data_IF_287676839439
#
_entry.id   IF_287676839439
#
_cell.length_a   1.000
_cell.length_b   1.000
_cell.length_c   1.000
_cell.angle_alpha   90.00
_cell.angle_beta   90.00
_cell.angle_gamma   90.00
#
_symmetry.space_group_name_H-M   'P 1'
#
loop_
_entity.id
_entity.type
_entity.pdbx_description
1 polymer ?
#
# COMPACT_ATOMS: atom_id res chain seq x y z
N UNK A 1 9.44 25.70 8.79
CA UNK A 1 9.72 24.47 9.24
C UNK A 1 10.00 23.64 8.85
N UNK A 2 11.41 23.16 8.46
CA UNK A 2 11.55 22.24 7.69
C UNK A 2 11.20 20.65 7.23
N UNK A 3 10.21 20.58 6.41
CA UNK A 3 9.66 19.13 6.30
C UNK A 3 11.16 18.20 6.63
N UNK A 4 11.55 17.29 7.34
CA UNK A 4 12.21 16.58 6.88
C UNK A 4 11.97 15.80 6.16
N UNK A 5 13.07 15.57 5.24
CA UNK A 5 12.23 15.10 3.94
C UNK A 5 12.51 13.52 4.26
N UNK A 6 10.87 13.30 4.23
CA UNK A 6 10.25 11.60 4.49
C UNK A 6 10.89 11.00 3.33
N UNK A 7 12.32 10.89 3.37
CA UNK A 7 12.87 9.58 2.38
C UNK A 7 13.02 8.60 2.83
N UNK A 8 13.66 7.55 2.04
CA UNK A 8 13.80 6.12 2.19
C UNK A 8 14.73 6.10 2.88
N UNK A 9 15.08 5.71 4.33
CA UNK A 9 16.40 5.06 5.07
C UNK A 9 16.97 3.97 4.81
N UNK A 10 18.00 3.71 4.60
CA UNK A 10 18.58 2.25 4.02
C UNK A 10 18.68 1.72 5.63
N UNK A 11 18.53 1.95 6.68
CA UNK A 11 19.12 1.60 7.72
C UNK A 11 17.88 1.24 8.69
N UNK A 12 16.81 1.85 8.45
CA UNK A 12 15.52 0.92 9.04
C UNK A 12 14.98 -0.51 8.51
N UNK A 13 14.36 -1.02 8.62
CA UNK A 13 13.69 -1.72 7.99
C UNK A 13 12.46 -1.35 7.02
N UNK A 14 11.95 -1.73 6.12
CA UNK A 14 10.80 -1.37 5.02
C UNK A 14 9.28 -1.55 5.83
N UNK A 15 9.25 0.08 5.82
CA UNK A 15 7.96 0.76 5.71
C UNK A 15 7.16 1.39 4.85
N UNK A 16 5.70 1.82 5.67
CA UNK A 16 5.03 2.44 4.50
C UNK A 16 5.54 3.68 4.67
N UNK A 17 6.38 3.89 5.55
CA UNK A 17 7.01 5.22 5.88
C UNK A 17 8.48 5.23 5.29
N UNK A 18 9.10 4.24 4.94
CA UNK A 18 10.56 3.83 4.72
C UNK A 18 10.73 2.91 3.14
N UNK A 19 10.16 3.07 2.03
CA UNK A 19 10.31 2.30 1.30
C UNK A 19 11.24 2.84 0.09
N UNK A 20 11.70 2.63 -0.69
CA UNK A 20 12.99 2.68 -1.17
C UNK A 20 12.19 3.26 -2.69
N UNK A 21 12.97 4.09 -3.81
CA UNK A 21 12.75 4.02 -4.87
C UNK A 21 13.91 4.02 -5.96
N UNK A 22 13.99 3.02 -6.96
CA UNK A 22 12.92 2.39 -7.26
C UNK A 22 12.37 1.25 -6.07
N UNK A 23 11.11 0.85 -6.90
CA UNK A 23 10.48 -0.32 -5.83
C UNK A 23 11.73 -1.50 -5.74
N UNK A 24 11.93 -2.11 -4.53
CA UNK A 24 12.13 -2.89 -4.26
C UNK A 24 12.13 -4.69 -5.09
N UNK A 25 13.44 -5.87 -4.87
CA UNK A 25 13.36 -6.41 -5.78
C UNK A 25 12.29 -7.41 -4.60
N UNK A 26 11.50 -8.57 -5.87
CA UNK A 26 10.48 -9.23 -5.54
C UNK A 26 10.36 -10.23 -5.19
N UNK A 27 11.57 -11.00 -4.26
CA UNK A 27 12.29 -11.83 -3.41
C UNK A 27 11.75 -10.92 -1.83
N UNK A 28 11.47 -9.58 -1.86
CA UNK A 28 11.32 -9.23 -0.79
C UNK A 28 9.75 -8.81 0.09
N UNK A 29 9.70 -9.55 1.22
CA UNK A 29 7.81 -9.57 1.48
C UNK A 29 7.68 -8.29 1.46
N UNK A 30 6.49 -8.09 1.28
CA UNK A 30 5.23 -7.03 0.80
C UNK A 30 5.28 -6.22 2.39
N UNK A 31 5.26 -4.94 1.91
CA UNK A 31 5.14 -4.37 2.87
C UNK A 31 3.48 -4.24 3.26
N UNK A 32 3.53 -4.31 4.42
CA UNK A 32 2.03 -4.51 5.51
C UNK A 32 2.03 -3.07 6.19
N UNK A 33 0.90 -2.27 6.04
CA UNK A 33 0.40 -1.30 7.14
C UNK A 33 -0.31 -2.43 8.32
N UNK A 34 -0.12 -2.34 9.69
CA UNK A 34 -1.40 -2.89 10.35
C UNK A 34 -1.99 -2.16 10.79
N UNK A 35 -3.52 -1.97 10.86
CA UNK A 35 -4.56 -1.31 10.89
C UNK A 35 -4.49 -1.25 12.39
N UNK A 36 -4.85 0.16 12.84
CA UNK A 36 -5.24 0.43 14.10
C UNK A 36 -6.05 0.24 14.91
N UNK A 37 -7.63 0.42 13.97
CA UNK A 37 -8.67 0.68 14.39
C UNK A 37 -9.59 -0.27 14.11
N UNK A 38 -10.78 -0.66 14.57
CA UNK A 38 -11.94 -1.39 13.68
C UNK A 38 -12.73 -1.13 12.66
N UNK A 39 -12.44 0.49 12.60
CA UNK A 39 -12.68 1.29 11.83
C UNK A 39 -11.98 1.18 10.17
N UNK A 40 -10.85 0.95 10.44
CA UNK A 40 -9.98 0.62 9.65
C UNK A 40 -10.32 -1.23 9.20
N UNK A 41 -10.04 -1.91 9.75
CA UNK A 41 -10.83 -3.42 9.16
C UNK A 41 -11.75 -3.39 8.12
N UNK A 42 -13.04 -2.55 8.87
CA UNK A 42 -14.34 -2.52 8.27
C UNK A 42 -14.08 -1.87 7.04
N UNK A 43 -13.31 -0.86 6.72
CA UNK A 43 -13.30 -0.05 4.91
C UNK A 43 -12.18 -1.09 4.38
N UNK A 44 -11.42 -1.66 4.98
CA UNK A 44 -10.69 -2.77 4.26
C UNK A 44 -11.62 -3.98 3.97
N UNK A 45 -12.76 -4.68 4.49
CA UNK A 45 -13.30 -5.38 4.23
C UNK A 45 -14.48 -4.40 3.07
N UNK A 46 -14.71 -3.38 3.10
CA UNK A 46 -15.21 -2.77 2.16
C UNK A 46 -14.49 -2.48 1.22
N UNK A 47 -13.47 -3.01 0.79
CA UNK A 47 -12.51 -3.01 -0.45
C UNK A 47 -11.47 -1.51 -0.52
N UNK A 48 -11.06 -0.51 0.31
CA UNK A 48 -11.01 0.89 0.76
C UNK A 48 -10.09 0.53 1.06
N UNK A 49 -8.85 1.04 1.18
CA UNK A 49 -7.53 1.64 1.66
C UNK A 49 -7.78 1.91 3.44
N UNK A 50 -7.18 1.35 4.45
CA UNK A 50 -7.45 1.57 6.03
C UNK A 50 -7.45 2.92 6.27
N UNK A 51 -6.80 3.83 5.79
CA UNK A 51 -6.85 5.34 6.13
C UNK A 51 -7.91 6.21 5.12
N UNK A 52 -7.55 7.20 4.87
CA UNK A 52 -7.88 8.58 4.17
C UNK A 52 -7.28 9.80 3.67
N UNK A 53 -6.80 10.02 2.81
CA UNK A 53 -6.63 11.20 2.97
C UNK A 53 -7.13 12.51 3.47
N UNK A 54 -8.55 12.74 3.87
CA UNK A 54 -8.90 13.82 4.73
C UNK A 54 -8.55 13.64 6.04
N UNK A 55 -8.12 12.62 6.42
CA UNK A 55 -8.02 12.45 8.10
C UNK A 55 -6.28 12.22 8.27
N UNK A 56 -6.16 11.92 6.80
CA UNK A 56 -3.87 11.40 7.33
C UNK A 56 -3.31 12.24 6.40
N UNK A 57 -3.82 13.13 5.76
CA UNK A 57 -3.34 13.59 4.58
C UNK A 57 -1.92 13.28 3.78
N UNK A 58 -1.00 13.34 3.65
CA UNK A 58 0.58 12.39 3.11
C UNK A 58 0.74 11.00 3.94
N UNK A 59 0.11 10.73 4.94
CA UNK A 59 0.64 9.28 5.38
C UNK A 59 -0.95 8.78 5.23
N UNK A 60 -1.58 8.68 4.39
CA UNK A 60 -2.77 7.92 3.86
C UNK A 60 -1.98 6.78 3.40
N UNK A 61 -2.74 5.27 3.28
CA UNK A 61 -2.32 4.45 3.34
C UNK A 61 -3.03 4.00 2.39
N UNK A 62 -2.30 3.66 0.76
CA UNK A 62 -2.31 3.42 -0.66
C UNK A 62 -1.96 1.92 -1.09
N UNK A 63 -2.56 1.50 -1.92
CA UNK A 63 -2.00 -0.19 -2.18
C UNK A 63 -1.24 0.26 -3.67
N UNK A 64 0.35 0.30 -3.94
CA UNK A 64 1.02 0.16 -4.68
C UNK A 64 1.38 -1.08 -5.25
N UNK A 65 1.16 -1.25 -6.76
CA UNK A 65 1.59 -2.54 -7.49
C UNK A 65 2.93 -2.23 -7.57
N UNK A 66 4.06 -2.89 -6.89
CA UNK A 66 5.25 -3.01 -7.41
C UNK A 66 5.63 -3.55 -8.83
N UNK A 67 6.14 -2.43 -9.03
CA UNK A 67 7.16 -2.58 -10.84
C UNK A 67 5.74 -2.36 -11.55
N UNK A 68 4.34 -2.03 -11.32
CA UNK A 68 3.25 -2.33 -12.21
C UNK A 68 3.09 -3.74 -12.45
N UNK A 69 3.13 -4.46 -11.79
CA UNK A 69 2.79 -6.11 -12.60
C UNK A 69 1.61 -6.89 -11.57
N UNK A 70 0.96 -7.22 -12.11
CA UNK A 70 -0.79 -7.70 -11.88
C UNK A 70 -0.18 -8.64 -10.87
N UNK A 71 -1.11 -8.82 -10.13
CA UNK A 71 -0.87 -9.64 -9.01
C UNK A 71 -1.61 -11.15 -9.69
N UNK A 72 -2.38 -10.96 -10.86
CA UNK A 72 -2.19 -12.72 -10.99
C UNK A 72 -1.18 -13.00 -11.94
N UNK A 73 -0.33 -12.06 -12.48
CA UNK A 73 0.97 -12.47 -13.23
C UNK A 73 2.18 -12.85 -11.70
N UNK A 74 2.20 -12.94 -10.82
CA UNK A 74 3.00 -12.85 -9.33
C UNK A 74 3.39 -11.80 -8.95
N UNK A 75 2.33 -10.13 -8.91
CA UNK A 75 2.72 -9.22 -8.63
C UNK A 75 2.59 -9.02 -6.90
N UNK A 76 3.34 -7.80 -6.48
CA UNK A 76 3.01 -7.83 -5.27
C UNK A 76 2.28 -6.47 -5.29
N UNK A 77 1.76 -6.37 -4.11
CA UNK A 77 1.23 -4.93 -3.32
C UNK A 77 1.10 -5.26 -2.55
N UNK A 78 1.74 -3.91 -2.00
CA UNK A 78 2.29 -3.04 -0.78
C UNK A 78 1.78 -1.65 -0.66
N UNK A 79 1.87 -1.82 1.27
CA UNK A 79 0.76 -0.71 1.93
C UNK A 79 1.35 0.76 2.16
N UNK A 80 2.19 1.55 1.50
CA UNK A 80 2.65 3.13 1.41
C UNK A 80 1.66 3.76 1.70
N UNK A 81 2.46 4.63 2.54
CA UNK A 81 2.11 6.02 2.83
C UNK A 81 2.32 6.83 1.21
N UNK A 82 0.91 8.13 0.96
CA UNK A 82 0.78 8.15 -0.08
C UNK A 82 1.57 9.45 -0.51
N UNK A 83 2.69 9.95 0.42
CA UNK A 83 3.79 11.04 0.36
C UNK A 83 4.38 9.72 -0.65
N UNK A 84 4.87 9.07 -0.43
CA UNK A 84 6.33 7.60 -0.42
C UNK A 84 5.95 7.34 -1.63
N UNK A 85 4.51 6.82 -1.76
CA UNK A 85 3.92 6.45 -3.01
C UNK A 85 3.70 7.18 -4.64
N UNK A 86 3.53 8.27 -4.25
CA UNK A 86 2.61 9.38 -5.01
C UNK A 86 3.87 10.76 -5.39
N UNK A 87 5.07 11.52 -4.67
CA UNK A 87 5.70 12.12 -4.75
C UNK A 87 7.04 12.07 -5.58
N UNK A 88 8.30 12.68 -4.54
CA UNK A 88 8.85 11.85 -5.84
C UNK A 88 9.21 10.34 -5.75
N UNK A 89 8.46 9.82 -5.78
CA UNK A 89 7.99 8.51 -5.55
C UNK A 89 8.22 7.07 -6.54
N UNK A 90 7.42 6.19 -5.90
CA UNK A 90 7.58 4.91 -7.39
C UNK A 90 6.66 5.39 -7.94
N UNK A 91 5.48 5.51 -8.23
CA UNK A 91 4.87 6.60 -9.30
C UNK A 91 5.47 7.08 -9.91
N UNK A 92 6.17 7.66 -10.20
CA UNK A 92 6.82 8.51 -11.36
C UNK A 92 8.65 7.85 -11.92
N UNK A 93 8.80 7.08 -11.43
CA UNK A 93 10.12 6.41 -12.12
C UNK A 93 10.02 4.85 -12.08
N UNK A 94 9.00 4.42 -12.72
CA UNK A 94 8.36 3.10 -13.06
C UNK A 94 9.90 2.96 -14.32
N UNK A 95 10.18 1.52 -14.37
CA UNK A 95 11.24 1.57 -15.69
C UNK A 95 10.37 0.60 -16.37
N UNK A 96 9.26 0.01 -16.30
CA UNK A 96 8.28 -0.68 -17.05
C UNK A 96 6.89 0.07 -17.48
N UNK A 97 6.35 -0.61 -18.74
CA UNK A 97 4.80 0.29 -18.63
C UNK A 97 4.11 -0.71 -17.57
N UNK A 98 2.57 -0.45 -17.54
CA UNK A 98 1.83 -1.23 -16.41
C UNK A 98 1.03 -2.59 -17.04
N UNK A 99 1.35 -3.67 -16.37
CA UNK A 99 0.56 -4.62 -17.44
C UNK A 99 -1.24 -4.42 -17.11
N UNK A 100 -1.78 -3.72 -16.26
CA UNK A 100 -2.80 -3.37 -15.36
C UNK A 100 -3.95 -1.77 -16.41
N UNK A 101 -4.76 -2.21 -17.09
CA UNK A 101 -5.47 -1.02 -17.32
C UNK A 101 -5.93 -0.40 -16.01
N UNK A 102 -6.23 0.59 -15.79
CA UNK A 102 -7.43 1.38 -14.35
C UNK A 102 -8.24 0.84 -14.24
N UNK A 103 -9.17 0.00 -14.76
CA UNK A 103 -10.25 -1.21 -14.61
C UNK A 103 -9.34 -2.26 -13.74
N UNK A 104 -8.41 -2.82 -13.99
CA UNK A 104 -7.72 -4.08 -13.32
C UNK A 104 -7.05 -3.71 -12.46
N UNK A 105 -6.61 -2.52 -12.45
CA UNK A 105 -6.10 -2.28 -11.38
C UNK A 105 -6.57 -1.53 -9.80
N UNK A 106 -8.18 -1.10 -10.29
CA UNK A 106 -8.97 -0.60 -9.32
C UNK A 106 -9.75 -1.93 -8.84
N UNK A 107 -9.91 -3.01 -9.35
CA UNK A 107 -9.98 -3.90 -9.04
C UNK A 107 -9.19 -4.92 -8.15
N UNK A 108 -7.99 -5.54 -8.71
CA UNK A 108 -7.11 -5.74 -7.74
C UNK A 108 -7.08 -5.29 -6.47
N UNK A 109 -6.52 -3.61 -6.58
CA UNK A 109 -6.70 -2.69 -5.15
C UNK A 109 -8.04 -3.34 -4.08
N UNK A 110 -8.97 -3.42 -4.89
CA UNK A 110 -10.34 -3.46 -4.15
C UNK A 110 -10.38 -4.89 -3.98
N UNK A 111 -9.58 -6.22 -4.30
CA UNK A 111 -10.00 -7.50 -3.90
C UNK A 111 -8.91 -7.37 -3.02
N UNK A 112 -7.58 -7.23 -3.17
CA UNK A 112 -6.25 -7.35 -2.48
C UNK A 112 -6.95 -6.88 -0.89
N UNK A 113 -7.70 -5.33 -0.76
CA UNK A 113 -8.10 -4.41 0.40
C UNK A 113 -8.76 -5.62 1.76
N UNK A 114 -10.23 -6.38 0.44
CA UNK A 114 -10.95 -7.68 1.29
C UNK A 114 -10.29 -8.30 1.66
N UNK A 115 -9.60 -8.82 1.08
CA UNK A 115 -8.54 -10.18 1.56
C UNK A 115 -7.98 -9.67 2.57
N UNK A 116 -6.97 -8.52 2.41
CA UNK A 116 -6.37 -7.97 3.96
C UNK A 116 -7.53 -7.69 4.78
N UNK A 117 -8.33 -7.21 4.93
CA UNK A 117 -9.56 -6.91 5.90
C UNK A 117 -10.23 -8.21 6.47
N UNK A 118 -9.71 -9.38 5.81
CA UNK A 118 -10.87 -10.30 6.22
C UNK A 118 -9.78 -11.48 6.96
N UNK A 119 -8.65 -10.96 7.00
CA UNK A 119 -7.11 -11.41 7.77
C UNK A 119 -7.79 -11.12 9.56
N UNK A 120 -8.66 -10.11 9.53
CA UNK A 120 -8.59 -9.52 11.38
C UNK A 120 -10.07 -9.77 11.42
N UNK A 121 -9.97 -10.08 12.98
CA UNK A 121 -10.89 -10.72 13.47
C UNK A 121 -11.93 -9.47 13.86
N UNK A 122 -13.12 -9.04 13.88
CA UNK A 122 -13.60 -8.04 14.69
C UNK A 122 -14.87 -9.07 15.93
N UNK A 123 -14.73 -7.95 16.54
CA UNK A 123 -15.04 -7.78 18.12
C UNK A 123 -16.70 -8.79 17.63
N UNK A 124 -17.15 -9.87 18.21
CA UNK A 124 -18.09 -10.89 17.96
C UNK A 124 -17.99 -11.64 16.90
N UNK A 125 -16.93 -11.45 15.71
CA UNK A 125 -16.65 -12.51 15.56
C UNK A 125 -15.62 -13.36 15.67
N UNK A 126 -16.03 -14.59 16.12
CA UNK A 126 -15.01 -15.53 17.32
C UNK A 126 -15.71 -16.13 18.01
N UNK A 127 -15.49 -17.57 18.12
CA UNK A 127 -15.95 -18.64 19.02
C UNK A 127 -15.50 -18.58 20.41
#
# INVERSE_FOLDING_TARGET
MGSASRGYNPSEPLSPSNYPNPDPDYSVPPVRYEPKSIDEVVRMRQGKGPTTKATHGDTNIEAHHRGQRSVENGGILDDLEEYIHRRDGNHTRHQLPSELTPAQRAREIRNYWKERGSEYILPGEGI
#
